data_IF_105249826802
#
_entry.id   IF_105249826802
#
_cell.length_a   1.000
_cell.length_b   1.000
_cell.length_c   1.000
_cell.angle_alpha   90.00
_cell.angle_beta   90.00
_cell.angle_gamma   90.00
#
_symmetry.space_group_name_H-M   'P 1'
#
loop_
_entity.id
_entity.type
_entity.pdbx_description
1 polymer ?
#
# COMPACT_ATOMS: atom_id res chain seq x y z
N UNK A 1 -52.17 9.58 -9.05
CA UNK A 1 -51.08 8.63 -8.02
C UNK A 1 -49.98 8.13 -8.48
N UNK A 2 -48.87 8.74 -9.16
CA UNK A 2 -47.58 8.19 -9.94
C UNK A 2 -47.34 6.61 -8.89
N UNK A 3 -46.98 5.57 -9.37
CA UNK A 3 -45.34 4.91 -8.58
C UNK A 3 -44.35 5.23 -9.29
N UNK A 4 -43.29 5.28 -8.39
CA UNK A 4 -41.93 5.43 -8.20
C UNK A 4 -41.27 4.51 -9.15
N UNK A 5 -40.45 4.75 -10.55
CA UNK A 5 -39.96 3.75 -11.33
C UNK A 5 -39.11 3.38 -10.48
N UNK A 6 -38.54 1.90 -10.81
CA UNK A 6 -38.00 0.55 -10.33
C UNK A 6 -36.44 1.16 -11.57
N UNK A 7 -35.53 1.38 -10.96
CA UNK A 7 -33.93 1.94 -11.80
C UNK A 7 -33.50 0.58 -11.87
N UNK A 8 -33.33 -0.24 -12.53
CA UNK A 8 -32.66 -1.57 -13.54
C UNK A 8 -31.59 -1.18 -12.92
N UNK A 9 -30.85 -1.39 -11.89
CA UNK A 9 -29.30 -1.34 -12.10
C UNK A 9 -28.51 -2.74 -12.36
N UNK A 10 -28.62 -2.60 -13.77
CA UNK A 10 -27.50 -3.31 -14.71
C UNK A 10 -26.13 -4.30 -14.33
N UNK A 11 -26.13 -4.69 -13.49
CA UNK A 11 -25.02 -5.37 -12.97
C UNK A 11 -24.16 -5.38 -14.01
N UNK A 12 -22.62 -4.62 -14.00
CA UNK A 12 -21.44 -5.26 -14.64
C UNK A 12 -20.59 -5.64 -14.12
N UNK A 13 -21.04 -7.17 -13.96
CA UNK A 13 -20.05 -8.32 -13.62
C UNK A 13 -19.50 -8.86 -14.89
N UNK A 14 -18.89 -7.61 -15.53
CA UNK A 14 -17.35 -8.10 -16.20
C UNK A 14 -16.39 -7.90 -15.19
N UNK A 15 -15.92 -9.56 -14.97
CA UNK A 15 -14.83 -9.55 -14.32
C UNK A 15 -13.50 -9.60 -15.11
N UNK A 16 -12.83 -8.56 -15.52
CA UNK A 16 -11.73 -8.50 -16.13
C UNK A 16 -10.91 -9.21 -15.61
N UNK A 17 -9.98 -10.39 -16.54
CA UNK A 17 -8.73 -10.93 -15.89
C UNK A 17 -7.65 -9.75 -15.62
N UNK A 18 -7.43 -10.26 -14.27
CA UNK A 18 -6.17 -9.09 -13.78
C UNK A 18 -5.15 -9.57 -14.76
N UNK A 19 -4.23 -8.26 -15.43
CA UNK A 19 -3.20 -8.84 -16.49
C UNK A 19 -2.06 -9.46 -15.11
N UNK A 20 -1.53 -10.17 -15.66
CA UNK A 20 -0.77 -11.40 -15.43
C UNK A 20 0.14 -10.69 -16.13
N UNK A 21 1.16 -9.77 -15.15
CA UNK A 21 2.64 -8.97 -15.44
C UNK A 21 2.67 -7.74 -14.45
N UNK A 22 3.41 -7.64 -13.76
CA UNK A 22 3.32 -6.54 -13.26
C UNK A 22 4.05 -5.26 -14.07
N UNK A 23 3.63 -4.19 -14.25
CA UNK A 23 4.90 -3.05 -15.06
C UNK A 23 5.90 -2.84 -14.64
N UNK A 24 6.91 -2.77 -15.83
CA UNK A 24 8.51 -2.42 -15.83
C UNK A 24 8.71 -1.05 -14.84
N UNK A 25 7.40 -0.54 -14.10
CA UNK A 25 7.81 0.92 -14.01
C UNK A 25 7.58 1.11 -12.53
N UNK A 26 7.65 0.13 -11.19
CA UNK A 26 7.53 0.49 -9.88
C UNK A 26 8.49 1.22 -9.96
N UNK A 27 8.40 2.31 -10.05
CA UNK A 27 9.41 3.65 -9.94
C UNK A 27 9.91 3.23 -8.18
N UNK A 28 10.66 3.30 -7.83
CA UNK A 28 11.78 3.40 -6.85
C UNK A 28 11.59 4.86 -6.18
N UNK A 29 10.27 5.14 -5.60
CA UNK A 29 9.81 6.15 -4.66
C UNK A 29 10.80 7.16 -4.18
N UNK A 30 11.90 7.04 -4.71
CA UNK A 30 12.89 8.66 -4.69
C UNK A 30 12.87 9.74 -5.87
N UNK A 31 12.64 9.99 -6.78
CA UNK A 31 12.60 10.77 -7.85
C UNK A 31 11.26 11.94 -6.77
N UNK A 32 12.24 12.73 -5.83
CA UNK A 32 11.17 13.86 -5.65
C UNK A 32 10.63 14.78 -7.37
N UNK A 33 9.72 14.92 -7.62
CA UNK A 33 9.12 15.62 -8.58
C UNK A 33 9.91 16.55 -9.38
N UNK A 34 10.79 16.32 -10.19
CA UNK A 34 10.65 17.56 -11.06
C UNK A 34 10.00 18.19 -11.36
N UNK A 35 9.97 19.58 -10.67
CA UNK A 35 8.97 21.02 -11.29
C UNK A 35 8.13 20.86 -11.48
N UNK A 36 7.05 20.84 -10.90
CA UNK A 36 5.77 22.16 -11.61
C UNK A 36 4.23 21.97 -10.83
N UNK A 37 4.07 21.14 -9.61
CA UNK A 37 3.18 21.36 -8.66
C UNK A 37 3.50 22.13 -7.32
N UNK A 38 2.43 22.68 -6.68
CA UNK A 38 3.04 22.70 -5.16
C UNK A 38 2.92 21.84 -4.32
N UNK A 39 4.08 21.53 -4.09
CA UNK A 39 3.69 19.97 -3.53
C UNK A 39 4.35 20.62 -1.17
N UNK A 40 3.90 21.38 -1.02
CA UNK A 40 4.52 21.74 0.30
C UNK A 40 3.54 21.15 1.54
N UNK A 41 2.86 20.65 1.43
CA UNK A 41 1.38 19.53 1.91
C UNK A 41 1.99 18.08 1.20
N UNK A 42 2.68 17.66 0.28
CA UNK A 42 2.53 16.41 -0.08
C UNK A 42 4.30 15.92 0.12
N UNK A 43 5.42 16.46 0.94
CA UNK A 43 6.67 15.97 0.84
C UNK A 43 6.84 14.87 1.76
N UNK A 44 5.92 14.68 2.82
CA UNK A 44 5.69 13.16 3.31
C UNK A 44 5.47 11.94 2.46
N UNK A 45 4.56 12.25 1.14
CA UNK A 45 4.49 11.77 0.16
C UNK A 45 5.68 10.67 -0.36
N UNK A 46 6.34 11.74 -0.71
CA UNK A 46 7.77 11.91 -2.07
C UNK A 46 9.05 11.79 -0.79
N UNK A 47 9.11 11.43 0.33
CA UNK A 47 10.43 11.75 1.16
C UNK A 47 9.84 10.97 2.59
N UNK A 48 8.68 10.01 3.09
CA UNK A 48 8.65 9.54 4.19
C UNK A 48 9.76 9.29 5.08
N UNK A 49 9.82 9.45 6.35
CA UNK A 49 11.07 8.90 7.25
C UNK A 49 10.13 7.73 7.28
N UNK A 50 9.32 7.18 7.90
CA UNK A 50 8.68 5.51 7.93
C UNK A 50 8.05 5.10 7.02
N UNK A 51 7.80 3.97 6.22
CA UNK A 51 7.17 3.16 5.69
C UNK A 51 6.33 1.92 5.66
N UNK A 52 5.17 1.06 5.42
CA UNK A 52 5.28 0.71 6.15
C UNK A 52 4.39 -0.32 4.75
N UNK A 53 4.45 -1.54 3.97
CA UNK A 53 4.12 -2.23 3.32
C UNK A 53 3.11 -3.41 3.70
N UNK A 54 1.34 -3.24 3.39
CA UNK A 54 1.03 -4.28 4.05
C UNK A 54 0.46 -5.20 2.66
N UNK A 55 0.76 -6.38 2.84
CA UNK A 55 0.50 -7.68 2.06
C UNK A 55 2.08 -7.98 1.60
N UNK A 56 2.84 -7.64 2.17
CA UNK A 56 4.60 -8.07 1.94
C UNK A 56 4.32 -9.40 1.46
N UNK A 57 5.07 -9.89 0.67
CA UNK A 57 5.07 -11.56 0.18
C UNK A 57 6.48 -11.63 0.10
N UNK A 58 7.56 -13.23 0.17
CA UNK A 58 8.47 -13.07 -0.23
C UNK A 58 7.65 -13.87 -1.34
N UNK A 59 6.85 -14.03 -2.19
CA UNK A 59 7.27 -14.69 -3.61
C UNK A 59 7.14 -13.65 -4.35
N UNK A 60 8.18 -14.04 -5.51
CA UNK A 60 8.31 -13.06 -6.35
C UNK A 60 7.11 -13.21 -7.48
N UNK A 61 6.69 -13.66 -7.78
CA UNK A 61 5.42 -13.23 -8.73
C UNK A 61 4.27 -12.41 -7.93
N UNK A 62 4.48 -12.13 -6.54
CA UNK A 62 2.95 -11.31 -6.24
C UNK A 62 3.77 -9.96 -5.88
N UNK A 63 2.87 -8.86 -6.59
CA UNK A 63 3.13 -7.23 -5.95
C UNK A 63 3.74 -7.30 -4.65
N UNK A 64 3.60 -7.82 -3.71
CA UNK A 64 3.97 -7.13 -2.23
C UNK A 64 5.43 -7.77 -2.05
N UNK A 65 6.19 -8.58 -3.00
CA UNK A 65 7.11 -9.04 -2.77
C UNK A 65 8.27 -7.86 -3.72
N UNK A 66 7.47 -7.38 -4.99
CA UNK A 66 8.29 -6.42 -5.48
C UNK A 66 8.57 -5.36 -4.75
N UNK A 67 7.00 -4.45 -3.90
CA UNK A 67 7.02 -3.20 -3.08
C UNK A 67 8.33 -3.47 -1.56
N UNK A 68 7.85 -4.65 -1.20
CA UNK A 68 8.94 -4.62 0.08
C UNK A 68 10.45 -4.54 -0.28
N UNK A 69 10.76 -5.97 -0.97
CA UNK A 69 11.92 -5.63 -1.52
C UNK A 69 12.32 -3.81 -1.91
N UNK A 70 11.77 -3.14 -3.16
CA UNK A 70 11.66 -2.02 -3.53
C UNK A 70 11.97 -0.69 -1.96
N UNK A 71 10.98 -0.98 -0.89
CA UNK A 71 11.07 -0.27 0.36
C UNK A 71 12.49 -0.59 0.51
N UNK A 72 12.46 -2.22 0.90
CA UNK A 72 13.86 -2.21 1.52
C UNK A 72 15.24 -1.64 1.20
N UNK A 73 15.51 -1.99 -0.55
CA UNK A 73 16.52 -1.14 -0.95
C UNK A 73 16.80 0.58 -0.18
N UNK A 74 15.22 1.19 0.38
CA UNK A 74 15.76 2.49 0.68
C UNK A 74 15.49 2.40 2.66
N UNK A 75 15.95 1.07 3.18
CA UNK A 75 16.18 1.26 4.20
C UNK A 75 17.15 2.09 5.17
N UNK A 76 18.14 2.60 4.33
CA UNK A 76 19.45 3.59 4.93
C UNK A 76 18.74 4.62 5.01
N UNK A 77 17.55 5.08 4.77
CA UNK A 77 17.35 6.45 4.63
C UNK A 77 15.97 6.64 5.68
N UNK A 78 15.05 5.65 5.67
CA UNK A 78 14.25 5.28 6.49
C UNK A 78 13.67 4.25 7.36
N UNK A 79 13.08 3.98 8.16
CA UNK A 79 12.47 3.09 9.03
C UNK A 79 11.12 1.87 7.46
N UNK A 80 11.50 0.93 7.47
CA UNK A 80 10.53 -0.03 6.58
C UNK A 80 10.47 -1.14 7.71
N UNK A 81 8.80 -1.37 7.45
CA UNK A 81 7.85 -2.12 8.17
C UNK A 81 6.94 -3.28 6.89
N UNK A 82 7.33 -4.24 7.20
CA UNK A 82 6.76 -5.34 6.17
C UNK A 82 5.20 -5.71 7.02
N UNK A 83 4.31 -5.89 6.67
CA UNK A 83 2.99 -6.16 7.07
C UNK A 83 2.51 -8.04 6.58
N UNK A 84 2.35 -8.48 6.97
CA UNK A 84 1.90 -10.24 6.37
C UNK A 84 1.18 -11.18 7.30
N UNK A 85 -0.08 -11.15 7.27
CA UNK A 85 -1.13 -11.66 7.79
C UNK A 85 -0.39 -13.16 8.47
N UNK A 86 0.05 -13.49 7.78
CA UNK A 86 1.24 -14.55 8.08
C UNK A 86 2.25 -15.09 9.21
N UNK A 87 2.70 -13.30 9.31
CA UNK A 87 3.96 -13.15 10.27
C UNK A 87 5.06 -13.95 9.43
N UNK A 88 5.07 -14.66 8.43
CA UNK A 88 6.14 -15.29 7.71
C UNK A 88 7.26 -14.00 7.28
N UNK A 89 8.65 -14.88 7.69
CA UNK A 89 9.71 -13.35 6.77
C UNK A 89 9.36 -13.09 5.63
N UNK A 90 9.90 -12.03 5.09
CA UNK A 90 9.69 -11.48 3.39
C UNK A 90 11.39 -11.19 3.59
N UNK A 91 11.98 -11.25 2.55
CA UNK A 91 13.12 -10.83 1.85
C UNK A 91 14.38 -10.69 2.91
N UNK A 92 14.18 -11.73 3.80
CA UNK A 92 15.12 -12.30 4.56
C UNK A 92 14.27 -10.83 6.35
N UNK A 93 13.33 -10.36 5.96
CA UNK A 93 13.20 -9.22 7.32
C UNK A 93 11.91 -9.78 7.71
N UNK A 94 11.82 -9.86 9.18
CA UNK A 94 10.64 -9.98 10.15
C UNK A 94 9.67 -9.20 9.48
N UNK A 95 8.28 -10.02 9.68
CA UNK A 95 7.16 -9.11 9.57
C UNK A 95 6.26 -9.37 11.03
N UNK A 96 5.37 -8.39 10.79
CA UNK A 96 4.26 -8.14 12.17
C UNK A 96 3.23 -8.42 10.83
N UNK A 97 2.12 -9.11 11.91
CA UNK A 97 0.95 -9.65 11.22
C UNK A 97 -0.14 -8.17 11.07
N UNK A 98 0.09 -7.09 11.98
CA UNK A 98 -0.86 -6.22 11.24
C UNK A 98 0.13 -5.07 11.80
N UNK A 99 -0.10 -3.46 11.15
CA UNK A 99 0.26 -2.45 11.39
C UNK A 99 -0.19 -2.14 12.65
N UNK A 100 -0.81 -2.17 13.74
CA UNK A 100 -1.31 -2.34 14.63
C UNK A 100 0.15 -2.85 15.90
N UNK A 101 0.83 -3.37 14.90
CA UNK A 101 1.68 -3.91 16.08
C UNK A 101 3.27 -3.07 16.07
N UNK A 102 2.98 -2.21 15.70
CA UNK A 102 4.51 -1.16 15.65
C UNK A 102 4.35 -0.60 15.98
N UNK A 103 5.18 0.04 16.68
CA UNK A 103 5.86 0.88 17.87
C UNK A 103 5.83 2.27 17.70
N UNK A 104 5.17 2.62 16.74
CA UNK A 104 5.26 4.14 16.36
C UNK A 104 4.05 4.39 15.08
N UNK A 105 4.18 6.15 14.93
CA UNK A 105 3.19 5.93 13.57
C UNK A 105 3.71 6.08 12.70
N UNK A 106 2.80 5.48 11.23
CA UNK A 106 3.95 5.44 9.43
C UNK A 106 3.46 6.46 9.01
N UNK A 107 4.40 7.24 8.16
CA UNK A 107 4.59 8.51 7.24
C UNK A 107 3.74 7.79 6.10
N UNK A 108 4.13 6.74 5.68
CA UNK A 108 3.47 6.27 4.75
C UNK A 108 3.04 4.83 4.35
N UNK A 109 1.98 4.14 4.04
CA UNK A 109 1.77 2.66 4.40
C UNK A 109 1.44 2.51 2.62
N UNK A 110 1.73 1.64 2.38
CA UNK A 110 1.29 1.04 0.72
C UNK A 110 1.03 -0.79 0.89
N UNK A 111 -0.84 -0.23 0.61
CA UNK A 111 -1.47 -1.70 0.71
C UNK A 111 -1.65 -2.42 -0.59
N UNK A 112 -1.30 -3.80 -0.59
CA UNK A 112 -1.17 -4.20 -1.56
C UNK A 112 -1.58 -5.73 -0.68
N UNK A 113 -3.37 -5.68 -1.21
CA UNK A 113 -3.66 -6.84 -0.44
C UNK A 113 -4.84 -7.06 -1.48
N UNK A 114 -5.28 -8.51 -1.71
CA UNK A 114 -7.03 -9.09 -2.23
C UNK A 114 -7.84 -8.20 -2.15
N UNK A 115 -8.71 -7.68 -2.74
CA UNK A 115 -9.70 -6.83 -2.79
C UNK A 115 -10.48 -6.68 -1.67
N UNK A 116 -10.80 -8.11 -1.04
CA UNK A 116 -11.99 -8.02 0.28
C UNK A 116 -10.93 -7.62 1.55
N UNK A 117 -9.28 -7.53 1.06
CA UNK A 117 -8.84 -7.26 2.55
C UNK A 117 -8.21 -6.09 2.71
N UNK A 118 -8.85 -5.10 1.75
CA UNK A 118 -8.48 -3.30 1.24
C UNK A 118 -9.27 -2.51 2.70
N UNK A 119 -10.32 -2.37 2.67
CA UNK A 119 -11.68 -1.98 3.95
C UNK A 119 -10.54 -2.56 5.22
N UNK A 120 -10.20 -3.42 5.64
CA UNK A 120 -9.42 -3.82 6.58
C UNK A 120 -7.89 -3.06 6.72
N UNK A 121 -7.43 -3.81 5.96
CA UNK A 121 -5.91 -2.88 5.70
C UNK A 121 -5.39 -1.44 6.14
N UNK A 122 -6.60 -0.63 5.35
CA UNK A 122 -6.66 0.91 5.26
C UNK A 122 -7.51 1.70 6.66
N UNK A 123 -8.70 0.45 7.30
CA UNK A 123 -9.00 0.64 8.77
C UNK A 123 -7.40 0.62 9.59
N UNK A 124 -6.55 -0.36 9.54
CA UNK A 124 -5.87 -1.15 10.56
C UNK A 124 -4.73 0.28 10.40
N UNK A 125 -4.19 0.76 9.18
CA UNK A 125 -3.07 1.92 8.63
C UNK A 125 -3.78 3.23 9.18
N UNK A 126 -4.71 4.00 8.78
CA UNK A 126 -5.89 5.13 9.93
C UNK A 126 -5.28 4.90 11.49
N UNK A 127 -5.74 3.57 11.83
CA UNK A 127 -5.58 3.36 13.49
C UNK A 127 -4.75 3.37 14.05
N UNK A 128 -3.72 2.78 13.29
CA UNK A 128 -2.01 2.66 13.62
C UNK A 128 -1.38 4.69 13.57
N UNK A 129 -2.38 5.50 12.86
CA UNK A 129 -1.99 6.51 12.97
C UNK A 129 -1.19 6.87 11.73
N UNK A 130 -1.00 6.28 10.50
CA UNK A 130 -0.57 6.70 9.33
C UNK A 130 -1.51 7.94 8.99
N UNK A 131 0.32 8.87 8.53
CA UNK A 131 -0.56 10.43 8.36
C UNK A 131 0.43 10.68 6.90
N UNK A 132 -0.14 10.68 5.79
CA UNK A 132 0.81 10.62 4.12
C UNK A 132 0.78 12.67 4.25
N UNK A 133 -0.06 13.26 5.20
CA UNK A 133 0.22 14.52 5.00
C UNK A 133 0.49 15.24 6.62
N UNK A 134 1.27 15.85 7.01
CA UNK A 134 1.92 16.79 7.40
C UNK A 134 1.81 18.19 7.53
#
# INVERSE_FOLDING_TARGET
MAAPDAVAVQGHTARRPLPAGAPADVATADAAPASGFPTDGLRSLWSPRSVAVVGASDNPAKWGHWLASGALAGRARREVHLVNRSGAEVCGVRTVRSVRELAGPVDLTAVVVPAPGVERAVIDALEAGTRPCS
#
